data_IF_145846907417
#
_entry.id   IF_145846907417
#
_cell.length_a   1.000
_cell.length_b   1.000
_cell.length_c   1.000
_cell.angle_alpha   90.00
_cell.angle_beta   90.00
_cell.angle_gamma   90.00
#
_symmetry.space_group_name_H-M   'P 1'
#
loop_
_entity.id
_entity.type
_entity.pdbx_description
1 polymer ?
#
# COMPACT_ATOMS: atom_id res chain seq x y z
N UNK A 1 -3.37 26.46 32.50
CA UNK A 1 -2.79 26.43 31.16
C UNK A 1 -3.09 25.00 30.58
N UNK A 2 -3.16 24.83 29.42
CA UNK A 2 -3.87 23.60 29.12
C UNK A 2 -2.32 23.37 28.37
N UNK A 3 -1.42 22.39 29.00
CA UNK A 3 -0.21 21.35 27.77
C UNK A 3 -0.65 20.95 26.75
N UNK A 4 -0.10 20.99 25.78
CA UNK A 4 -0.41 20.15 24.38
C UNK A 4 0.62 19.33 24.72
N UNK A 5 0.41 18.22 24.72
CA UNK A 5 1.48 17.07 24.96
C UNK A 5 1.72 16.87 23.20
N UNK A 6 2.85 16.72 22.81
CA UNK A 6 3.13 16.42 21.71
C UNK A 6 4.29 14.45 21.47
N UNK A 7 3.65 13.90 20.47
CA UNK A 7 4.17 12.56 20.62
C UNK A 7 5.25 12.97 19.55
N UNK A 8 6.57 12.53 19.41
CA UNK A 8 8.17 12.98 18.71
C UNK A 8 8.07 11.13 18.67
N UNK A 9 8.33 11.27 17.23
CA UNK A 9 8.81 10.16 16.59
C UNK A 9 10.12 9.95 16.04
N UNK A 10 11.24 9.70 16.39
CA UNK A 10 12.56 9.32 15.81
C UNK A 10 12.73 8.23 15.28
N UNK A 11 13.26 8.61 14.09
CA UNK A 11 13.51 7.43 12.83
C UNK A 11 15.36 7.10 12.51
N UNK A 12 15.59 6.44 12.87
CA UNK A 12 17.06 6.13 13.04
C UNK A 12 17.07 6.32 10.90
N UNK A 13 18.52 6.97 10.91
CA UNK A 13 19.00 6.90 9.23
C UNK A 13 19.79 5.47 9.48
N UNK A 14 18.76 4.09 8.50
CA UNK A 14 19.72 3.45 8.11
C UNK A 14 19.68 2.37 9.20
N UNK A 15 19.27 1.21 8.88
CA UNK A 15 19.71 -0.32 9.23
C UNK A 15 19.51 -0.72 10.54
N UNK A 16 19.65 0.10 11.23
CA UNK A 16 19.82 -0.47 12.95
C UNK A 16 18.15 -0.15 13.80
N UNK A 17 17.74 -1.01 14.23
CA UNK A 17 16.86 -1.25 15.20
C UNK A 17 17.14 -1.17 16.91
N UNK A 18 17.20 0.32 17.09
CA UNK A 18 17.22 0.44 18.45
C UNK A 18 16.16 1.27 19.12
N UNK A 19 15.39 0.77 19.84
CA UNK A 19 14.44 1.19 20.28
C UNK A 19 15.16 2.26 22.06
N UNK A 20 14.46 3.66 21.93
CA UNK A 20 15.11 3.68 23.30
C UNK A 20 13.07 4.64 23.74
N UNK A 21 13.66 4.35 25.40
CA UNK A 21 12.17 4.72 26.12
C UNK A 21 12.51 5.97 26.07
N UNK A 22 11.03 6.22 26.67
CA UNK A 22 10.60 7.69 26.59
C UNK A 22 11.43 8.39 27.48
N UNK A 23 12.08 8.15 27.73
CA UNK A 23 12.51 9.05 29.28
C UNK A 23 13.81 10.40 29.29
N UNK A 24 14.50 10.65 27.85
CA UNK A 24 15.39 11.45 27.69
C UNK A 24 15.30 12.78 27.37
N UNK A 25 13.81 13.37 27.62
CA UNK A 25 13.61 14.77 26.84
C UNK A 25 12.92 15.37 27.94
N UNK A 26 14.33 16.22 28.78
CA UNK A 26 13.96 17.46 29.44
C UNK A 26 13.46 18.34 28.69
N UNK A 27 12.45 19.15 28.82
CA UNK A 27 12.13 20.45 28.21
C UNK A 27 12.07 21.53 29.19
N UNK A 28 12.35 22.89 29.00
CA UNK A 28 12.29 23.97 29.45
C UNK A 28 11.79 25.15 28.49
N UNK A 29 10.59 25.95 28.55
CA UNK A 29 10.40 27.05 28.27
C UNK A 29 11.13 28.20 28.45
N UNK A 30 11.90 28.40 27.36
CA UNK A 30 11.67 30.11 27.29
C UNK A 30 10.75 30.55 26.98
N UNK A 31 10.92 32.07 27.61
CA UNK A 31 9.88 32.84 27.43
C UNK A 31 10.03 33.59 26.00
N UNK A 32 8.90 33.58 25.31
CA UNK A 32 8.78 34.72 24.51
C UNK A 32 9.70 34.62 23.06
N UNK A 33 9.26 33.52 22.23
CA UNK A 33 9.48 33.65 20.49
C UNK A 33 10.96 33.78 20.07
N UNK A 34 12.14 33.11 20.97
CA UNK A 34 13.19 32.39 20.36
C UNK A 34 13.64 31.05 20.13
N UNK A 35 14.54 30.95 19.54
CA UNK A 35 15.07 29.56 18.68
C UNK A 35 14.87 28.85 19.91
N UNK A 36 14.45 27.11 20.15
CA UNK A 36 15.06 26.11 21.10
C UNK A 36 16.30 25.99 21.03
N UNK A 37 17.62 25.85 21.37
CA UNK A 37 18.72 25.74 21.27
C UNK A 37 19.07 24.06 21.88
N UNK A 38 19.52 23.12 20.45
CA UNK A 38 19.32 22.19 21.64
C UNK A 38 20.89 21.86 21.41
N UNK A 39 21.45 21.54 22.61
CA UNK A 39 23.01 21.19 22.56
C UNK A 39 23.10 19.49 22.58
N UNK A 40 23.69 18.86 21.96
CA UNK A 40 23.51 17.35 21.41
C UNK A 40 25.44 17.37 21.43
N UNK A 41 26.13 16.51 22.61
CA UNK A 41 27.09 15.93 22.95
C UNK A 41 27.54 15.20 21.38
N UNK A 42 28.26 15.44 19.88
CA UNK A 42 28.96 14.78 18.78
C UNK A 42 27.35 15.02 17.42
N UNK A 43 28.41 14.37 17.11
CA UNK A 43 27.72 15.15 15.15
C UNK A 43 27.45 14.03 14.36
N UNK A 44 26.29 13.41 13.97
CA UNK A 44 25.91 12.60 12.96
C UNK A 44 24.37 13.08 12.74
N UNK A 45 23.61 14.21 12.53
CA UNK A 45 22.54 14.40 12.21
C UNK A 45 22.59 15.46 10.68
N UNK A 46 21.79 15.15 9.75
CA UNK A 46 21.66 16.38 9.04
C UNK A 46 20.11 16.86 9.10
N UNK A 47 20.04 17.84 9.82
CA UNK A 47 18.68 18.21 10.40
C UNK A 47 18.17 19.00 8.87
N UNK A 48 17.08 18.39 7.67
CA UNK A 48 16.64 18.85 6.98
C UNK A 48 15.92 19.93 7.77
N UNK A 49 16.14 21.12 7.44
CA UNK A 49 15.01 22.24 8.15
C UNK A 49 13.98 22.42 6.59
N UNK A 50 12.90 22.40 6.65
CA UNK A 50 12.10 22.87 6.10
C UNK A 50 11.24 24.05 6.83
N UNK A 51 11.07 25.30 6.12
CA UNK A 51 10.66 25.95 7.17
C UNK A 51 9.24 25.42 7.67
N UNK A 52 8.63 25.40 9.13
CA UNK A 52 8.11 25.85 9.85
C UNK A 52 6.95 26.83 9.90
N UNK A 53 6.49 26.89 8.36
CA UNK A 53 6.14 28.89 8.44
C UNK A 53 4.58 28.83 9.71
N UNK A 54 4.32 29.75 10.24
CA UNK A 54 3.22 30.30 10.96
C UNK A 54 2.43 29.35 10.73
N UNK A 55 1.63 28.57 12.05
CA UNK A 55 0.69 28.26 12.27
C UNK A 55 -0.28 29.25 12.53
N UNK A 56 -0.80 30.23 11.32
CA UNK A 56 -2.18 31.15 11.24
C UNK A 56 -3.25 30.79 10.15
N UNK A 57 -2.57 30.03 9.00
CA UNK A 57 -3.31 30.00 8.53
C UNK A 57 -3.71 28.80 7.23
N UNK A 58 -4.80 28.57 7.41
CA UNK A 58 -5.40 26.85 6.75
C UNK A 58 -5.16 27.13 5.51
N UNK A 59 -3.56 26.46 5.20
CA UNK A 59 -3.60 26.18 3.70
C UNK A 59 -3.70 24.18 4.08
N UNK A 60 -4.55 24.05 3.83
CA UNK A 60 -4.61 22.43 3.91
C UNK A 60 -3.29 22.25 3.05
N UNK A 61 -2.49 21.45 3.63
CA UNK A 61 -1.32 20.51 2.83
C UNK A 61 -1.86 19.57 1.68
N UNK A 62 -1.71 19.83 0.36
CA UNK A 62 -2.48 19.02 -0.57
C UNK A 62 -1.98 17.92 -0.06
N UNK A 63 -3.71 16.89 -0.03
CA UNK A 63 -3.68 15.85 0.44
C UNK A 63 -3.40 14.96 -0.03
N UNK A 64 -2.43 14.13 -0.24
CA UNK A 64 -1.80 12.71 -1.22
C UNK A 64 -2.76 11.21 -0.66
N UNK A 65 -3.54 10.95 -1.77
CA UNK A 65 -4.10 9.82 -2.17
C UNK A 65 -3.32 8.63 -2.51
N UNK A 66 -3.28 7.66 -1.75
CA UNK A 66 -2.65 6.64 -1.94
C UNK A 66 -3.70 5.55 -2.66
N UNK A 67 -3.31 5.10 -4.11
CA UNK A 67 -4.05 4.16 -5.20
C UNK A 67 -2.89 3.39 -5.78
N UNK A 68 -3.37 2.18 -4.67
CA UNK A 68 -2.70 0.60 -4.91
C UNK A 68 -2.40 -0.18 -6.00
N UNK A 69 -3.95 0.47 -6.92
CA UNK A 69 -3.76 -0.44 -8.18
C UNK A 69 -4.83 0.69 -9.21
N UNK A 70 -3.82 1.04 -10.46
CA UNK A 70 -4.51 1.63 -11.62
C UNK A 70 -4.44 1.64 -12.68
N UNK A 71 -4.89 0.74 -13.75
CA UNK A 71 -4.56 0.74 -15.15
C UNK A 71 -3.77 2.25 -15.82
N UNK A 72 -4.74 3.50 -15.31
CA UNK A 72 -4.25 4.78 -15.42
C UNK A 72 -2.40 5.29 -15.19
N UNK A 73 -2.31 6.33 -16.09
CA UNK A 73 -1.75 7.25 -15.55
C UNK A 73 -1.60 7.90 -14.18
N UNK A 74 -0.64 8.47 -13.24
CA UNK A 74 -1.22 9.15 -12.00
C UNK A 74 -1.96 10.57 -12.39
N UNK A 75 -2.86 10.77 -11.69
CA UNK A 75 -3.49 12.20 -11.33
C UNK A 75 -2.39 12.81 -10.59
N UNK A 76 -3.08 14.50 -10.44
CA UNK A 76 -2.46 15.27 -9.47
C UNK A 76 -2.46 15.11 -7.93
N UNK A 77 -1.53 14.89 -7.28
CA UNK A 77 -1.72 14.77 -5.77
C UNK A 77 -2.34 13.16 -5.54
N UNK A 78 -1.59 12.59 -6.41
CA UNK A 78 -1.92 10.74 -6.19
C UNK A 78 -0.75 9.98 -6.09
N UNK A 79 -0.65 9.07 -5.18
CA UNK A 79 0.78 8.12 -5.25
C UNK A 79 0.22 7.03 -5.45
N UNK A 80 -0.22 6.60 -6.87
CA UNK A 80 -0.62 6.07 -7.53
C UNK A 80 0.81 4.79 -7.41
N UNK A 81 0.05 3.34 -7.81
CA UNK A 81 0.73 1.91 -8.35
C UNK A 81 -0.13 1.88 -9.51
N UNK A 82 1.26 1.76 -10.71
CA UNK A 82 0.09 1.77 -12.32
C UNK A 82 0.30 0.06 -12.38
N UNK A 83 -0.45 -0.70 -12.65
CA UNK A 83 -0.57 -2.30 -12.90
C UNK A 83 -0.29 -2.54 -14.46
N UNK A 84 0.94 -2.87 -14.73
CA UNK A 84 1.47 -3.41 -16.39
C UNK A 84 1.08 -4.57 -16.59
N UNK A 85 0.05 -5.19 -16.94
CA UNK A 85 -0.48 -6.28 -17.26
C UNK A 85 0.73 -6.93 -18.68
N UNK A 86 1.02 -6.60 -18.85
CA UNK A 86 2.21 -6.35 -20.61
C UNK A 86 3.29 -5.20 -21.05
N UNK A 87 4.67 -5.10 -21.65
CA UNK A 87 5.02 -4.23 -21.92
C UNK A 87 6.14 -4.02 -20.11
N UNK A 88 6.22 -4.46 -19.74
CA UNK A 88 6.92 -4.28 -18.21
C UNK A 88 8.65 -3.75 -18.55
N UNK A 89 9.29 -3.47 -19.84
CA UNK A 89 9.86 -2.60 -20.07
C UNK A 89 9.66 -1.24 -19.92
N UNK A 90 8.30 -0.77 -19.47
CA UNK A 90 8.48 0.46 -19.31
C UNK A 90 8.56 0.90 -17.41
N UNK A 91 8.54 -0.57 -16.95
CA UNK A 91 9.27 -0.19 -15.41
C UNK A 91 10.39 0.71 -15.45
N UNK A 92 11.25 0.55 -16.96
CA UNK A 92 12.41 1.78 -16.81
C UNK A 92 12.17 2.60 -16.79
N UNK A 93 10.81 3.72 -16.89
CA UNK A 93 11.19 5.10 -16.91
C UNK A 93 10.43 5.28 -15.34
N UNK A 94 10.59 6.55 -14.45
CA UNK A 94 10.48 7.06 -13.32
C UNK A 94 8.93 6.35 -13.51
N UNK A 95 8.49 6.06 -12.49
CA UNK A 95 7.03 5.75 -12.12
C UNK A 95 7.17 4.79 -10.94
N UNK A 96 5.72 3.94 -10.35
CA UNK A 96 5.40 3.29 -9.36
C UNK A 96 4.69 2.36 -10.00
N UNK A 97 4.70 0.83 -10.04
CA UNK A 97 4.19 -0.23 -10.79
C UNK A 97 4.38 -1.40 -9.79
N UNK A 98 3.34 -1.87 -10.44
CA UNK A 98 3.07 -3.62 -10.41
C UNK A 98 3.31 -4.05 -11.46
N UNK A 99 3.98 -5.45 -11.60
CA UNK A 99 4.02 -6.35 -12.92
C UNK A 99 3.94 -7.64 -12.15
N UNK A 100 3.11 -8.47 -13.12
CA UNK A 100 2.82 -9.75 -12.68
C UNK A 100 1.70 -10.31 -13.51
N UNK A 101 1.95 -11.71 -13.61
CA UNK A 101 1.26 -12.76 -14.83
C UNK A 101 -0.08 -12.71 -14.26
N UNK A 102 -1.30 -12.31 -14.80
CA UNK A 102 -2.32 -11.83 -14.26
C UNK A 102 -3.22 -13.09 -15.06
N UNK A 103 -4.01 -14.29 -14.46
CA UNK A 103 -4.22 -15.49 -14.23
C UNK A 103 -5.61 -15.59 -15.94
N UNK A 104 -5.78 -14.28 -16.29
CA UNK A 104 -6.44 -14.64 -17.81
C UNK A 104 -5.47 -14.23 -19.02
N UNK A 105 -4.23 -14.00 -18.75
CA UNK A 105 -3.59 -13.74 -19.73
C UNK A 105 -1.62 -14.58 -19.44
N UNK A 106 -2.15 -15.94 -19.17
CA UNK A 106 -0.79 -16.67 -19.18
C UNK A 106 -0.93 -17.36 -20.18
N UNK A 107 0.46 -16.98 -20.95
CA UNK A 107 0.80 -17.58 -22.36
C UNK A 107 1.28 -18.86 -22.29
N UNK A 108 1.04 -19.32 -23.37
CA UNK A 108 1.94 -21.46 -23.42
C UNK A 108 1.52 -21.84 -21.87
N UNK A 109 2.93 -21.77 -21.26
CA UNK A 109 3.19 -22.66 -20.30
C UNK A 109 3.58 -21.35 -18.97
N UNK A 110 3.47 -20.05 -19.85
CA UNK A 110 3.58 -19.05 -18.14
C UNK A 110 5.34 -19.26 -18.40
N UNK A 111 6.27 -19.76 -19.11
CA UNK A 111 7.72 -19.82 -18.73
C UNK A 111 8.35 -18.94 -19.37
N UNK A 112 8.19 -18.05 -20.01
CA UNK A 112 9.03 -17.05 -20.94
C UNK A 112 8.37 -16.07 -20.40
N UNK A 113 7.10 -15.49 -20.16
CA UNK A 113 6.67 -14.57 -19.19
C UNK A 113 7.16 -14.46 -17.37
N UNK A 114 7.40 -15.55 -17.22
CA UNK A 114 7.78 -15.55 -15.92
C UNK A 114 9.27 -15.01 -15.50
N UNK A 115 9.88 -15.61 -16.80
CA UNK A 115 11.58 -14.97 -17.16
C UNK A 115 11.71 -13.93 -17.33
N UNK A 116 11.01 -13.18 -18.18
CA UNK A 116 10.99 -11.48 -18.09
C UNK A 116 10.40 -11.03 -17.20
N UNK A 117 9.31 -11.22 -16.31
CA UNK A 117 9.08 -11.39 -14.85
C UNK A 117 10.23 -11.32 -13.95
N UNK A 118 10.60 -11.88 -13.71
CA UNK A 118 12.28 -11.81 -12.80
C UNK A 118 12.91 -10.77 -13.33
N UNK A 119 13.49 -10.78 -14.80
CA UNK A 119 14.54 -9.77 -15.20
C UNK A 119 14.05 -8.21 -14.58
N UNK A 120 12.50 -8.04 -15.12
CA UNK A 120 12.07 -6.54 -14.73
C UNK A 120 11.65 -6.57 -13.14
N UNK A 121 10.93 -7.41 -12.57
CA UNK A 121 10.52 -7.43 -11.34
C UNK A 121 11.93 -6.17 -10.25
N UNK A 122 12.91 -6.51 -10.63
CA UNK A 122 13.98 -6.11 -9.71
C UNK A 122 14.67 -4.64 -9.92
N UNK A 123 13.51 -4.09 -10.88
CA UNK A 123 13.50 -2.64 -11.35
C UNK A 123 13.25 -1.95 -10.19
N UNK A 124 14.06 -1.03 -9.90
CA UNK A 124 13.33 0.08 -8.45
C UNK A 124 12.06 0.80 -8.29
N UNK A 125 11.57 0.99 -9.65
CA UNK A 125 10.09 1.43 -9.85
C UNK A 125 9.24 0.62 -9.82
N UNK A 126 9.05 -0.77 -9.64
CA UNK A 126 8.64 -2.08 -9.32
C UNK A 126 8.34 -1.97 -8.11
N UNK A 127 7.26 -1.38 -7.45
CA UNK A 127 6.96 -1.94 -5.96
C UNK A 127 6.28 -3.02 -5.46
N UNK A 128 5.63 -4.20 -6.40
CA UNK A 128 5.02 -5.26 -6.24
C UNK A 128 5.24 -6.05 -7.33
N UNK A 129 4.78 -6.97 -6.74
CA UNK A 129 4.34 -8.47 -7.60
C UNK A 129 2.71 -8.46 -7.81
N UNK A 130 2.41 -8.06 -8.89
CA UNK A 130 0.98 -8.72 -9.29
C UNK A 130 0.44 -7.42 -10.95
N UNK A 131 -0.58 -7.30 -10.79
CA UNK A 131 -1.34 -8.30 -10.83
C UNK A 131 -1.46 -9.71 -10.76
N UNK A 132 -1.44 -10.62 -10.21
CA UNK A 132 -1.48 -12.25 -10.15
C UNK A 132 -2.60 -12.19 -9.27
N UNK A 133 -2.75 -13.92 -9.43
CA UNK A 133 -3.27 -14.86 -8.33
C UNK A 133 -4.57 -15.71 -9.35
N UNK A 134 -5.53 -15.85 -9.18
CA UNK A 134 -6.25 -17.22 -9.35
C UNK A 134 -8.06 -16.67 -9.47
N UNK A 135 -8.37 -17.68 -11.16
CA UNK A 135 -9.80 -16.92 -11.29
C UNK A 135 -10.40 -18.08 -12.34
N UNK A 136 -11.25 -19.14 -11.61
CA UNK A 136 -12.03 -20.00 -11.97
C UNK A 136 -12.49 -19.67 -13.00
N UNK A 137 -13.37 -18.70 -13.63
CA UNK A 137 -14.37 -18.41 -14.51
C UNK A 137 -13.15 -17.79 -15.69
N UNK A 138 -12.27 -17.33 -15.99
CA UNK A 138 -11.62 -17.12 -17.56
C UNK A 138 -11.49 -18.55 -18.08
N UNK A 139 -11.13 -18.37 -18.95
CA UNK A 139 -10.59 -19.80 -20.03
C UNK A 139 -9.53 -20.31 -19.53
N UNK A 140 -8.43 -19.69 -18.85
CA UNK A 140 -7.18 -20.14 -18.63
C UNK A 140 -6.86 -21.38 -18.48
N UNK A 141 -6.40 -22.56 -18.17
CA UNK A 141 -6.44 -23.73 -17.04
C UNK A 141 -6.32 -23.59 -15.95
N UNK A 142 -6.67 -24.40 -15.17
CA UNK A 142 -6.95 -23.56 -13.62
C UNK A 142 -5.78 -24.20 -12.97
N UNK A 143 -4.85 -25.18 -13.35
CA UNK A 143 -4.24 -25.92 -13.13
C UNK A 143 -2.61 -25.14 -13.32
N UNK A 144 -2.75 -24.77 -14.40
CA UNK A 144 -1.60 -23.82 -14.78
C UNK A 144 -1.66 -22.26 -14.27
N UNK A 145 -2.54 -21.93 -13.53
CA UNK A 145 -3.29 -20.23 -13.02
C UNK A 145 -2.47 -20.75 -12.10
N UNK A 146 -2.57 -22.11 -11.39
CA UNK A 146 -1.92 -22.25 -9.58
C UNK A 146 -0.59 -22.49 -9.73
N UNK A 147 0.60 -23.00 -10.73
CA UNK A 147 1.55 -23.14 -10.75
C UNK A 147 2.28 -22.01 -11.07
N UNK A 148 1.74 -21.36 -12.24
CA UNK A 148 2.48 -19.56 -12.20
C UNK A 148 1.63 -18.53 -11.27
N UNK A 149 0.90 -18.70 -10.20
CA UNK A 149 0.95 -17.90 -9.25
C UNK A 149 1.67 -18.58 -8.23
N UNK A 150 1.81 -19.78 -8.11
CA UNK A 150 2.90 -20.25 -7.27
C UNK A 150 4.52 -19.95 -7.53
N UNK A 151 4.56 -19.76 -9.00
CA UNK A 151 6.01 -18.88 -9.07
C UNK A 151 6.50 -17.60 -9.11
N UNK A 152 5.49 -16.85 -8.90
CA UNK A 152 4.82 -15.23 -8.59
C UNK A 152 5.33 -15.43 -6.87
N UNK A 153 4.33 -15.79 -6.13
CA UNK A 153 4.49 -16.13 -4.85
C UNK A 153 6.09 -16.24 -4.43
N UNK A 154 6.68 -17.33 -4.45
CA UNK A 154 7.84 -17.63 -4.59
C UNK A 154 9.06 -16.50 -4.86
N UNK A 155 8.73 -15.60 -6.03
CA UNK A 155 9.51 -14.48 -6.33
C UNK A 155 8.98 -13.31 -5.52
N UNK A 156 8.32 -12.73 -5.28
CA UNK A 156 7.82 -12.03 -4.65
C UNK A 156 8.49 -12.06 -2.83
N UNK A 157 8.47 -12.82 -2.56
CA UNK A 157 9.16 -13.62 -1.23
C UNK A 157 11.17 -13.78 -1.46
N UNK A 158 11.41 -14.17 -2.69
CA UNK A 158 12.97 -13.75 -3.14
C UNK A 158 13.03 -12.20 -3.05
N UNK A 159 12.77 -11.85 -3.84
CA UNK A 159 12.90 -9.92 -3.77
C UNK A 159 12.37 -9.04 -2.78
N UNK A 160 11.56 -9.81 -1.66
CA UNK A 160 11.02 -8.30 -0.82
C UNK A 160 9.60 -7.87 -1.06
N UNK A 161 8.99 -8.07 -2.31
CA UNK A 161 8.06 -6.99 -2.75
C UNK A 161 6.99 -7.49 -2.44
N UNK A 162 5.81 -7.10 -2.21
CA UNK A 162 4.28 -7.22 -1.61
C UNK A 162 3.14 -7.56 -2.88
N UNK A 163 2.39 -8.59 -2.66
CA UNK A 163 1.65 -9.45 -3.70
C UNK A 163 0.42 -8.54 -3.86
N UNK A 164 0.22 -7.98 -4.95
CA UNK A 164 -1.41 -7.57 -5.29
C UNK A 164 -2.36 -8.79 -6.00
N UNK A 165 -3.28 -9.51 -5.42
CA UNK A 165 -3.59 -10.07 -5.71
C UNK A 165 -5.13 -10.58 -6.55
N UNK A 166 -5.38 -11.15 -7.36
CA UNK A 166 -6.73 -11.35 -8.34
C UNK A 166 -7.23 -12.39 -7.26
N UNK A 167 -8.45 -13.16 -7.31
CA UNK A 167 -9.19 -13.73 -6.31
C UNK A 167 -10.38 -13.91 -6.87
N UNK A 168 -10.96 -15.21 -8.04
CA UNK A 168 -12.34 -15.28 -8.59
C UNK A 168 -12.79 -16.49 -8.04
N UNK A 169 -14.00 -16.90 -7.41
CA UNK A 169 -14.21 -18.49 -6.75
C UNK A 169 -13.30 -19.38 -6.22
N UNK A 170 -11.73 -18.81 -6.22
CA UNK A 170 -10.83 -19.74 -5.93
C UNK A 170 -10.07 -19.38 -4.56
N UNK A 171 -10.73 -18.69 -3.57
CA UNK A 171 -10.40 -18.43 -2.16
C UNK A 171 -9.86 -19.62 -1.04
N UNK A 172 -9.75 -20.39 -1.30
CA UNK A 172 -9.87 -22.03 0.07
C UNK A 172 -7.98 -22.17 -0.97
N UNK A 173 -8.45 -22.35 -2.37
CA UNK A 173 -6.45 -22.10 -3.43
C UNK A 173 -5.99 -21.05 -2.88
N UNK A 174 -6.04 -19.88 -2.86
CA UNK A 174 -5.52 -18.88 -2.75
C UNK A 174 -4.45 -18.95 -1.19
N UNK A 175 -5.98 -19.28 -0.51
CA UNK A 175 -5.20 -19.52 1.01
C UNK A 175 -4.37 -20.47 1.19
N UNK A 176 -4.44 -21.39 0.94
CA UNK A 176 -3.90 -22.89 0.50
C UNK A 176 -2.31 -22.42 0.08
N UNK A 177 -2.22 -21.90 -0.98
CA UNK A 177 -1.10 -22.09 -1.85
C UNK A 177 -0.08 -20.51 -1.10
N UNK A 178 -1.00 -19.79 -0.70
CA UNK A 178 -0.26 -18.78 0.20
C UNK A 178 0.68 -19.16 1.48
N UNK A 179 -0.21 -20.32 2.15
CA UNK A 179 0.10 -20.85 3.10
C UNK A 179 1.50 -22.40 2.99
N UNK A 180 1.32 -23.00 2.26
CA UNK A 180 2.06 -23.82 1.20
C UNK A 180 3.08 -23.18 0.96
N UNK A 181 3.15 -22.35 0.02
CA UNK A 181 4.84 -21.45 -0.68
C UNK A 181 5.01 -20.49 0.56
N UNK A 182 4.54 -21.08 2.29
CA UNK A 182 5.03 -19.63 2.84
C UNK A 182 5.52 -18.18 2.67
N UNK A 183 4.16 -17.96 1.77
CA UNK A 183 4.42 -16.51 1.89
C UNK A 183 4.85 -15.73 3.20
N UNK A 184 5.84 -14.97 2.54
CA UNK A 184 6.77 -13.68 4.07
C UNK A 184 6.36 -12.25 3.84
N UNK A 185 5.88 -11.99 2.29
CA UNK A 185 5.57 -10.31 2.03
C UNK A 185 4.06 -10.21 2.28
N UNK A 186 4.11 -8.51 2.57
CA UNK A 186 2.60 -8.15 2.39
C UNK A 186 1.32 -8.89 1.38
N UNK A 187 0.40 -9.13 1.60
CA UNK A 187 -0.59 -9.58 0.63
C UNK A 187 -1.52 -8.37 0.57
N UNK A 188 -2.27 -7.73 -0.37
CA UNK A 188 -3.27 -7.46 -0.99
C UNK A 188 -4.22 -7.93 -1.71
N UNK A 189 -5.17 -8.32 -0.96
CA UNK A 189 -6.30 -7.77 -2.48
C UNK A 189 -7.10 -7.30 -2.52
N UNK A 190 -6.87 -7.49 -3.76
CA UNK A 190 -7.57 -5.94 -4.89
C UNK A 190 -8.98 -6.42 -5.43
N UNK A 191 -10.09 -5.09 -5.82
CA UNK A 191 -11.54 -5.15 -5.98
C UNK A 191 -12.56 -5.80 -5.30
N UNK A 192 -12.08 -5.62 -3.82
CA UNK A 192 -13.00 -6.28 -2.95
C UNK A 192 -14.61 -6.10 -2.50
N UNK A 193 -15.10 -6.76 -3.19
CA UNK A 193 -17.07 -6.81 -3.14
C UNK A 193 -17.13 -7.73 -2.98
N UNK A 194 -17.07 -8.79 -1.91
CA UNK A 194 -17.56 -10.09 -1.21
C UNK A 194 -17.95 -9.64 0.26
N UNK A 195 -18.65 -10.80 0.74
CA UNK A 195 -19.36 -10.56 2.02
C UNK A 195 -17.95 -10.38 3.33
N UNK A 196 -18.80 -9.95 4.31
CA UNK A 196 -17.88 -10.19 5.51
C UNK A 196 -17.07 -10.64 6.39
N UNK A 197 -17.49 -11.92 6.08
CA UNK A 197 -16.92 -13.17 7.01
C UNK A 197 -15.76 -13.59 6.00
N UNK A 198 -15.83 -13.17 4.89
CA UNK A 198 -14.53 -13.58 4.15
C UNK A 198 -13.50 -12.48 4.43
N UNK A 199 -13.61 -11.26 4.17
CA UNK A 199 -13.20 -10.35 4.51
C UNK A 199 -12.57 -10.13 6.53
N UNK A 200 -12.92 -10.60 7.15
CA UNK A 200 -12.57 -11.00 8.33
C UNK A 200 -12.26 -11.98 8.43
N UNK A 201 -11.94 -12.99 7.55
CA UNK A 201 -10.60 -14.39 7.43
C UNK A 201 -9.48 -13.67 6.86
N UNK A 202 -9.73 -13.02 6.01
CA UNK A 202 -8.26 -11.76 5.15
C UNK A 202 -7.59 -11.59 5.97
N UNK A 203 -8.45 -10.39 6.79
CA UNK A 203 -7.67 -9.24 7.93
C UNK A 203 -7.48 -10.47 8.75
N UNK A 204 -8.01 -11.24 9.29
CA UNK A 204 -7.48 -11.90 10.57
C UNK A 204 -6.01 -12.94 9.94
N UNK A 205 -6.11 -13.29 8.76
CA UNK A 205 -4.78 -13.67 8.30
C UNK A 205 -3.62 -12.82 8.10
N UNK A 206 -3.74 -11.36 8.91
CA UNK A 206 -2.94 -9.85 8.55
C UNK A 206 -2.82 -9.78 7.12
N UNK A 207 -3.43 -9.98 6.06
CA UNK A 207 -3.63 -9.85 4.79
C UNK A 207 -4.66 -8.16 4.63
N UNK A 208 -4.32 -7.15 3.72
CA UNK A 208 -5.01 -6.14 3.42
C UNK A 208 -5.89 -6.10 2.60
N UNK A 209 -7.01 -5.46 2.14
CA UNK A 209 -7.86 -5.90 1.40
C UNK A 209 -7.72 -4.04 0.47
N UNK A 210 -8.55 -4.19 -0.71
CA UNK A 210 -8.49 -2.58 -1.49
C UNK A 210 -9.76 -2.95 -2.25
N UNK A 211 -10.45 -1.09 -1.91
CA UNK A 211 -11.48 -1.05 -2.46
C UNK A 211 -11.67 -0.34 -3.49
N UNK A 212 -12.43 -0.09 -4.50
CA UNK A 212 -12.74 0.74 -5.41
C UNK A 212 -14.08 1.30 -5.89
N UNK A 213 -14.35 1.22 -6.97
CA UNK A 213 -15.88 1.31 -7.44
C UNK A 213 -17.02 0.75 -6.86
N UNK A 214 -16.39 -0.70 -6.55
CA UNK A 214 -17.51 -1.44 -5.35
C UNK A 214 -17.93 -0.68 -4.11
N UNK A 215 -17.47 0.19 -3.71
CA UNK A 215 -18.27 1.02 -2.43
C UNK A 215 -19.18 2.21 -2.89
N UNK A 216 -19.67 2.14 -4.82
CA UNK A 216 -20.93 2.83 -4.77
C UNK A 216 -21.96 1.79 -4.07
N UNK A 217 -21.75 0.64 -4.05
CA UNK A 217 -22.41 -0.31 -3.89
C UNK A 217 -22.77 -0.18 -1.88
N UNK A 218 -24.11 0.15 -1.62
CA UNK A 218 -24.54 0.06 0.10
C UNK A 218 -24.04 -1.00 0.29
N UNK A 219 -23.60 -2.19 0.05
CA UNK A 219 -23.43 -3.44 0.40
C UNK A 219 -21.99 -3.82 0.90
N UNK A 220 -21.40 -2.73 0.20
CA UNK A 220 -20.06 -3.27 0.11
C UNK A 220 -19.52 -1.82 1.09
N UNK A 221 -20.07 -0.84 1.32
CA UNK A 221 -20.04 0.12 2.67
C UNK A 221 -20.27 -0.35 3.95
N UNK A 222 -21.64 -0.79 3.95
CA UNK A 222 -21.95 -1.57 4.97
C UNK A 222 -20.92 -2.75 5.49
N UNK A 223 -20.19 -3.51 4.58
CA UNK A 223 -19.31 -4.20 4.74
C UNK A 223 -18.00 -3.83 5.25
N UNK A 224 -17.69 -2.85 4.76
CA UNK A 224 -16.18 -2.28 5.21
C UNK A 224 -16.63 -1.43 6.63
N UNK A 225 -17.36 -1.30 7.14
CA UNK A 225 -17.91 -1.05 8.65
C UNK A 225 -17.04 -1.75 9.24
N UNK A 226 -16.67 -3.29 9.06
CA UNK A 226 -16.50 -4.23 9.77
C UNK A 226 -14.63 -4.47 9.47
N UNK A 227 -14.15 -3.43 8.35
CA UNK A 227 -13.14 -3.92 8.27
C UNK A 227 -11.78 -3.03 9.40
N UNK A 228 -10.81 -3.73 10.12
CA UNK A 228 -9.94 -2.68 10.12
C UNK A 228 -8.70 -1.90 9.99
N UNK A 229 -9.18 -0.69 9.88
CA UNK A 229 -7.85 0.53 9.01
C UNK A 229 -7.13 0.49 8.44
N UNK A 230 -6.42 -0.38 9.56
CA UNK A 230 -4.95 -0.59 9.35
C UNK A 230 -4.61 -2.04 8.47
N UNK A 231 -5.79 -1.93 8.17
CA UNK A 231 -5.91 -3.40 6.30
C UNK A 231 -6.13 -3.05 5.65
N UNK A 232 -6.40 -1.68 5.39
CA UNK A 232 -7.45 -0.82 4.48
C UNK A 232 -6.34 -0.68 3.16
N UNK A 233 -6.96 -0.64 2.11
CA UNK A 233 -6.49 0.30 0.74
C UNK A 233 -7.57 0.80 0.23
N UNK A 234 -7.23 1.62 -0.98
CA UNK A 234 -8.34 2.44 -1.44
C UNK A 234 -7.55 2.11 -3.26
N UNK A 235 -8.37 1.81 -3.90
CA UNK A 235 -7.78 1.99 -5.81
C UNK A 235 -8.53 2.37 -6.74
N UNK A 236 -8.87 2.52 -7.32
CA UNK A 236 -9.32 2.71 -9.06
C UNK A 236 -9.45 1.72 -9.90
N UNK A 237 -8.25 1.02 -10.09
CA UNK A 237 -8.33 -0.26 -10.75
C UNK A 237 -8.49 0.31 -12.08
N UNK A 238 -9.50 0.15 -13.54
CA UNK A 238 -9.45 0.92 -14.98
C UNK A 238 -10.79 1.67 -14.49
N UNK A 239 -11.40 2.16 -13.38
CA UNK A 239 -13.01 3.09 -13.23
C UNK A 239 -12.31 4.18 -13.20
N UNK A 240 -13.38 4.99 -14.39
CA UNK A 240 -13.11 6.32 -14.28
C UNK A 240 -13.89 7.54 -12.97
N UNK A 241 -14.01 6.17 -12.18
CA UNK A 241 -14.04 7.35 -10.85
C UNK A 241 -12.58 7.36 -10.30
N UNK A 242 -12.83 8.80 -9.88
CA UNK A 242 -11.61 9.31 -9.28
C UNK A 242 -11.30 8.69 -8.17
N UNK A 243 -9.80 9.05 -7.46
CA UNK A 243 -9.40 8.31 -6.04
C UNK A 243 -10.06 9.10 -5.08
N UNK A 244 -10.03 9.87 -4.97
CA UNK A 244 -10.93 11.39 -4.09
C UNK A 244 -12.33 10.75 -3.85
N UNK A 245 -13.06 10.03 -5.14
CA UNK A 245 -14.39 10.14 -4.36
C UNK A 245 -14.55 9.13 -4.59
N UNK A 246 -13.53 7.56 -4.22
CA UNK A 246 -13.49 6.63 -3.36
C UNK A 246 -13.03 6.58 -2.04
N UNK A 247 -12.21 7.99 -1.58
CA UNK A 247 -12.25 8.53 -0.75
C UNK A 247 -12.98 8.56 0.04
N UNK A 248 -14.03 9.70 -0.70
CA UNK A 248 -15.30 10.07 -0.04
C UNK A 248 -16.18 8.91 0.10
N UNK A 249 -16.85 7.78 -0.37
CA UNK A 249 -17.15 6.80 -0.33
C UNK A 249 -16.49 5.96 1.19
N UNK A 250 -15.21 5.75 1.28
CA UNK A 250 -15.19 5.14 2.25
C UNK A 250 -15.28 5.93 3.42
N UNK A 251 -14.87 6.91 4.06
CA UNK A 251 -14.71 8.08 4.86
C UNK A 251 -16.07 8.06 5.39
N UNK A 252 -16.83 8.55 4.55
CA UNK A 252 -18.33 8.43 5.01
C UNK A 252 -18.83 6.84 5.37
N UNK A 253 -18.67 5.89 4.57
CA UNK A 253 -19.10 4.63 5.51
C UNK A 253 -18.37 3.95 6.70
N UNK A 254 -17.00 4.58 6.94
CA UNK A 254 -16.17 4.19 7.95
C UNK A 254 -16.66 5.58 9.44
N UNK A 255 -17.81 6.66 8.81
CA UNK A 255 -17.55 7.89 10.34
C UNK A 255 -16.35 8.46 10.61
N UNK A 256 -15.15 8.75 9.85
CA UNK A 256 -14.22 9.36 9.71
C UNK A 256 -14.06 10.08 9.11
N UNK A 257 -13.01 11.14 9.37
CA UNK A 257 -12.53 12.44 8.60
C UNK A 257 -11.59 11.73 7.24
N UNK A 258 -11.77 12.54 6.23
CA UNK A 258 -10.95 12.38 4.98
C UNK A 258 -9.94 12.30 5.41
N UNK A 259 -8.97 13.69 6.30
CA UNK A 259 -7.97 13.55 6.84
C UNK A 259 -7.42 11.96 7.04
N UNK A 260 -7.99 11.97 8.27
CA UNK A 260 -7.50 10.97 9.13
C UNK A 260 -7.38 9.57 8.52
N UNK A 261 -8.74 9.53 7.30
CA UNK A 261 -8.56 7.95 6.57
C UNK A 261 -7.63 8.13 5.53
N UNK A 262 -6.71 9.25 4.78
CA UNK A 262 -5.61 9.33 4.72
C UNK A 262 -4.06 10.00 4.82
N UNK A 263 -4.38 9.81 6.20
CA UNK A 263 -3.16 9.88 6.91
C UNK A 263 -3.01 8.02 7.08
N UNK A 264 -4.65 7.78 7.45
CA UNK A 264 -4.08 6.15 7.85
C UNK A 264 -3.42 5.14 6.46
N UNK A 265 -4.38 5.63 5.54
CA UNK A 265 -3.84 4.66 4.28
C UNK A 265 -2.00 5.25 3.87
N UNK A 266 -1.65 6.26 4.12
CA UNK A 266 -0.23 6.79 3.74
C UNK A 266 0.49 5.66 5.45
N UNK A 267 0.08 5.86 6.04
CA UNK A 267 0.50 4.49 7.15
C UNK A 267 0.90 3.06 6.81
N UNK A 268 -0.05 2.80 6.39
CA UNK A 268 -0.39 1.60 5.89
C UNK A 268 0.58 0.79 4.40
N UNK A 269 0.55 2.37 3.46
CA UNK A 269 1.56 2.21 2.52
C UNK A 269 2.67 2.19 2.95
N UNK A 270 3.50 2.73 4.08
CA UNK A 270 4.92 2.94 4.85
C UNK A 270 5.03 1.25 5.35
N UNK A 271 3.74 1.07 5.94
CA UNK A 271 4.47 -0.53 6.18
C UNK A 271 4.39 -1.61 5.26
N UNK A 272 3.82 -1.16 3.86
CA UNK A 272 3.64 -2.13 3.17
C UNK A 272 4.77 -2.24 2.28
N UNK A 273 4.99 -1.18 1.47
CA UNK A 273 5.52 -0.41 0.39
C UNK A 273 7.02 -0.03 1.22
N UNK A 274 6.90 0.40 2.26
CA UNK A 274 8.53 1.09 2.89
C UNK A 274 8.39 2.65 2.78
N UNK A 275 9.84 3.28 3.07
CA UNK A 275 9.71 4.48 2.33
C UNK A 275 9.39 5.00 1.14
N UNK A 276 9.07 4.48 -0.26
CA UNK A 276 8.87 4.20 -1.60
C UNK A 276 7.60 5.45 -1.63
N UNK A 277 7.12 5.44 0.05
CA UNK A 277 5.98 6.89 -0.75
C UNK A 277 6.72 8.22 -0.49
N UNK A 278 8.00 8.04 0.47
CA UNK A 278 8.52 9.31 0.33
C UNK A 278 9.64 9.96 -0.88
N UNK A 279 9.65 9.13 -2.25
CA UNK A 279 10.08 9.18 -3.05
C UNK A 279 9.37 9.90 -4.52
N UNK A 280 9.86 10.66 -4.83
CA UNK A 280 8.67 11.80 -5.91
C UNK A 280 8.80 10.84 -7.24
#
# INVERSE_FOLDING_TARGET
MTGIKYRVFIYPAYGEKTFFPSEYAHFSLGKKGTAIQFSLEKPVFRILRSPLQCLNCAAQSPRLYINIHSHNAPSSNEWVIQNLHSHWEKAALPGRFSIGIHPWYIEDDGQEQFRELKQWSTHQHVLAIGECGLDKVCSTDFSLQQVVFVQQILLANAIQKPLIIHCVRAWEEMFSLLKKSENKVPVIFHGFAKNTALASRITSNGYYISFGKALQQQRVREMLQHIPTVRLFLETDDAALSIETVYDLAASALSIDHNSLSLQLQQNAVTVFGTAIFQP
#
